data_IF_626941685806
#
_entry.id   IF_626941685806
#
_cell.length_a   1.000
_cell.length_b   1.000
_cell.length_c   1.000
_cell.angle_alpha   90.00
_cell.angle_beta   90.00
_cell.angle_gamma   90.00
#
_symmetry.space_group_name_H-M   'P 1'
#
loop_
_entity.id
_entity.type
_entity.pdbx_description
1 polymer ?
#
# COMPACT_ATOMS: atom_id res chain seq x y z
N UNK A 1 14.76 10.48 4.06
CA UNK A 1 13.66 11.43 2.94
C UNK A 1 12.65 9.83 3.10
N UNK A 2 11.66 10.12 2.74
CA UNK A 2 10.46 9.37 2.51
C UNK A 2 10.70 8.17 1.53
N UNK A 3 10.46 7.26 0.98
CA UNK A 3 10.40 6.10 -0.05
C UNK A 3 12.36 5.58 -0.46
N UNK A 4 13.17 6.10 0.43
CA UNK A 4 13.96 5.28 -0.09
C UNK A 4 14.05 3.48 0.05
N UNK A 5 14.43 3.02 -1.17
CA UNK A 5 14.80 1.68 -0.73
C UNK A 5 16.21 1.09 -1.10
N UNK A 6 16.13 -0.27 -0.45
CA UNK A 6 17.41 -0.82 -0.65
C UNK A 6 17.36 -2.41 -0.91
N UNK A 7 16.06 -2.88 -0.57
CA UNK A 7 15.36 -3.85 -1.40
C UNK A 7 14.51 -4.24 -2.34
N UNK A 8 14.43 -5.26 -3.18
CA UNK A 8 13.61 -5.43 -4.01
C UNK A 8 13.21 -6.49 -4.51
N UNK A 9 12.11 -6.85 -3.89
CA UNK A 9 10.90 -8.35 -4.15
C UNK A 9 10.13 -8.42 -5.52
N UNK A 10 10.35 -9.47 -6.39
CA UNK A 10 9.64 -8.93 -7.05
C UNK A 10 8.55 -10.76 -7.03
N UNK A 11 7.22 -10.70 -6.93
CA UNK A 11 6.00 -11.70 -6.69
C UNK A 11 5.35 -11.68 -8.04
N UNK A 12 5.96 -12.52 -9.12
CA UNK A 12 4.89 -12.76 -10.71
C UNK A 12 3.82 -14.12 -10.25
N UNK A 13 2.77 -14.08 -10.54
CA UNK A 13 1.85 -15.17 -10.47
C UNK A 13 1.01 -15.32 -12.11
N UNK A 14 1.41 -15.30 -13.17
CA UNK A 14 1.12 -15.42 -14.13
C UNK A 14 0.58 -16.32 -14.77
N UNK A 15 -0.59 -17.15 -15.25
CA UNK A 15 -0.89 -18.70 -15.85
C UNK A 15 0.20 -18.95 -16.72
N UNK A 16 0.68 -19.94 -16.80
CA UNK A 16 0.89 -20.41 -18.30
C UNK A 16 0.42 -20.07 -19.20
N UNK A 17 1.15 -19.95 -20.27
CA UNK A 17 0.93 -19.60 -21.85
C UNK A 17 0.48 -18.04 -21.54
N UNK A 18 0.34 -17.33 -20.69
CA UNK A 18 0.62 -15.91 -20.79
C UNK A 18 2.54 -15.27 -20.71
N UNK A 19 2.65 -13.99 -20.84
CA UNK A 19 3.54 -13.42 -21.09
C UNK A 19 4.35 -13.10 -19.69
N UNK A 20 4.83 -13.55 -19.01
CA UNK A 20 5.82 -13.49 -18.03
C UNK A 20 6.66 -11.86 -17.44
N UNK A 21 5.53 -10.73 -17.14
CA UNK A 21 6.21 -9.46 -17.36
C UNK A 21 6.81 -9.21 -16.23
N UNK A 22 6.55 -9.73 -15.21
CA UNK A 22 7.52 -9.57 -14.28
C UNK A 22 9.11 -10.12 -14.00
N UNK A 23 9.00 -11.40 -14.96
CA UNK A 23 9.95 -12.22 -15.44
C UNK A 23 11.04 -11.37 -15.80
N UNK A 24 10.46 -10.68 -17.40
CA UNK A 24 10.79 -9.46 -18.06
C UNK A 24 11.62 -8.36 -17.60
N UNK A 25 10.70 -7.64 -16.74
CA UNK A 25 11.11 -6.56 -15.87
C UNK A 25 12.16 -6.59 -14.91
N UNK A 26 12.29 -8.40 -14.21
CA UNK A 26 13.18 -8.42 -13.46
C UNK A 26 14.85 -8.58 -13.93
N UNK A 27 14.87 -9.26 -15.14
CA UNK A 27 15.80 -9.75 -15.86
C UNK A 27 16.04 -8.69 -16.29
N UNK A 28 15.67 -7.56 -17.61
CA UNK A 28 16.03 -6.60 -18.42
C UNK A 28 16.05 -4.95 -17.68
N UNK A 29 15.61 -5.10 -16.64
CA UNK A 29 15.57 -3.73 -15.94
C UNK A 29 16.58 -4.00 -14.73
N UNK A 30 15.59 -4.83 -13.89
CA UNK A 30 15.80 -4.71 -12.20
C UNK A 30 17.26 -5.41 -12.03
N UNK A 31 17.43 -6.50 -11.78
CA UNK A 31 18.76 -7.56 -11.88
C UNK A 31 19.94 -6.85 -12.94
N UNK A 32 19.44 -6.48 -14.07
CA UNK A 32 20.37 -6.13 -15.63
C UNK A 32 21.24 -4.67 -14.76
N UNK A 33 20.40 -3.80 -14.29
CA UNK A 33 20.88 -2.48 -13.86
C UNK A 33 21.43 -2.50 -12.80
N UNK A 34 20.78 -3.10 -11.12
CA UNK A 34 22.04 -3.58 -10.37
C UNK A 34 22.93 -4.13 -10.53
N UNK A 35 23.07 -5.48 -11.16
CA UNK A 35 24.10 -6.04 -11.03
C UNK A 35 25.31 -5.25 -12.21
N UNK A 36 24.71 -4.84 -12.77
CA UNK A 36 25.81 -4.84 -14.18
C UNK A 36 26.28 -2.52 -14.05
N UNK A 37 25.27 -1.96 -13.43
CA UNK A 37 25.28 -0.67 -13.75
C UNK A 37 25.71 0.08 -12.44
N UNK A 38 24.95 -0.64 -11.45
CA UNK A 38 25.01 0.04 -9.92
C UNK A 38 26.47 0.11 -9.45
N UNK A 39 26.44 1.09 -8.52
CA UNK A 39 27.90 0.98 -7.77
C UNK A 39 27.58 0.15 -6.77
N UNK A 40 28.86 -0.82 -6.45
CA UNK A 40 28.93 -1.09 -5.23
C UNK A 40 28.73 -0.57 -4.04
N UNK A 41 28.56 0.64 -3.56
CA UNK A 41 28.68 1.42 -2.59
C UNK A 41 27.46 1.54 -1.95
N UNK A 42 26.36 1.41 -3.38
CA UNK A 42 24.72 1.64 -2.96
C UNK A 42 24.48 0.48 -3.69
N UNK A 43 24.85 -0.06 -3.91
CA UNK A 43 24.39 -1.53 -4.60
C UNK A 43 22.70 -2.06 -3.58
N UNK A 44 21.74 -2.21 -4.41
CA UNK A 44 20.30 -2.54 -3.57
C UNK A 44 20.78 -4.04 -3.89
N UNK A 45 19.41 -4.87 -3.01
CA UNK A 45 19.09 -6.46 -2.92
C UNK A 45 17.87 -6.54 -3.92
N UNK A 46 18.34 -7.54 -4.70
CA UNK A 46 16.83 -7.87 -5.55
C UNK A 46 16.62 -9.47 -5.41
N UNK A 47 15.46 -9.66 -5.62
CA UNK A 47 15.20 -11.02 -5.54
C UNK A 47 13.75 -11.15 -6.61
N UNK A 48 13.78 -11.64 -7.29
CA UNK A 48 12.50 -12.61 -8.07
C UNK A 48 11.75 -14.16 -7.39
N UNK A 49 10.33 -13.66 -7.40
CA UNK A 49 10.11 -15.44 -7.46
C UNK A 49 8.42 -15.66 -8.10
N UNK A 50 8.77 -16.56 -8.69
CA UNK A 50 7.68 -17.46 -9.84
C UNK A 50 6.46 -17.72 -8.83
N UNK A 51 5.65 -17.33 -8.31
CA UNK A 51 4.47 -18.06 -7.67
C UNK A 51 3.68 -18.42 -7.89
N UNK A 52 3.49 -20.00 -7.03
CA UNK A 52 2.24 -20.61 -8.26
C UNK A 52 1.17 -20.65 -7.44
N UNK A 53 0.94 -20.13 -6.02
CA UNK A 53 -0.33 -20.60 -5.79
C UNK A 53 -0.24 -20.14 -4.06
N UNK A 54 -1.54 -19.67 -3.74
CA UNK A 54 -1.55 -18.98 -2.44
C UNK A 54 -1.00 -19.03 -1.35
N UNK A 55 -0.83 -20.47 -1.14
CA UNK A 55 0.32 -20.80 -0.12
C UNK A 55 1.81 -20.76 0.00
N UNK A 56 2.13 -20.79 -1.46
CA UNK A 56 3.61 -20.12 -1.49
C UNK A 56 3.67 -18.84 -1.53
N UNK A 57 2.83 -18.16 -2.04
CA UNK A 57 2.91 -16.09 -1.46
C UNK A 57 2.96 -16.09 -0.19
N UNK A 58 2.02 -16.87 0.84
CA UNK A 58 1.86 -16.13 1.88
C UNK A 58 3.39 -16.62 2.99
N UNK A 59 3.70 -18.03 2.39
CA UNK A 59 5.02 -18.33 3.17
C UNK A 59 6.08 -17.48 2.88
N UNK A 60 6.90 -16.73 1.33
CA UNK A 60 7.63 -16.16 0.89
C UNK A 60 7.59 -14.86 1.52
N UNK A 61 6.00 -13.90 1.57
CA UNK A 61 6.12 -13.10 2.88
C UNK A 61 5.96 -13.51 4.44
N UNK A 62 5.84 -14.06 4.68
CA UNK A 62 6.09 -14.48 6.36
C UNK A 62 7.50 -14.82 6.36
N UNK A 63 8.28 -15.11 5.36
CA UNK A 63 9.87 -15.40 5.54
C UNK A 63 10.20 -13.83 5.40
N UNK A 64 10.16 -12.95 4.55
CA UNK A 64 10.07 -11.56 4.96
C UNK A 64 9.66 -10.81 6.15
N UNK A 65 8.70 -11.39 6.72
CA UNK A 65 8.87 -11.09 7.95
C UNK A 65 9.21 -11.33 9.16
N UNK A 66 9.98 -12.55 9.03
CA UNK A 66 11.08 -13.18 10.12
C UNK A 66 12.15 -12.17 9.75
N UNK A 67 12.63 -11.64 8.55
CA UNK A 67 13.62 -11.26 7.99
C UNK A 67 13.85 -9.61 7.67
N UNK A 68 12.84 -8.99 8.12
CA UNK A 68 12.16 -7.71 8.28
C UNK A 68 13.31 -6.59 8.64
N UNK A 69 14.06 -7.08 10.00
CA UNK A 69 14.79 -6.60 10.89
C UNK A 69 16.02 -6.44 10.34
N UNK A 70 16.65 -7.39 9.27
CA UNK A 70 17.75 -6.76 8.23
C UNK A 70 17.97 -5.94 7.32
N UNK A 71 16.33 -5.63 6.84
CA UNK A 71 15.99 -4.80 5.73
C UNK A 71 15.96 -3.46 5.53
N UNK A 72 17.58 -3.19 6.11
CA UNK A 72 17.49 -1.50 6.31
C UNK A 72 17.30 -1.19 5.30
N UNK A 73 16.63 0.57 5.60
CA UNK A 73 16.72 1.49 4.19
C UNK A 73 15.67 1.07 3.08
N UNK A 74 14.90 0.33 3.56
CA UNK A 74 13.32 0.25 2.55
C UNK A 74 13.31 -0.51 1.86
N UNK A 75 11.74 -1.19 2.14
CA UNK A 75 11.43 -2.63 1.17
C UNK A 75 10.55 -2.39 0.15
N UNK A 76 10.32 -2.79 -1.05
CA UNK A 76 9.39 -2.47 -2.05
C UNK A 76 9.51 -3.97 -2.60
N UNK A 77 8.38 -4.09 -2.22
CA UNK A 77 7.51 -5.28 -2.66
C UNK A 77 6.24 -5.27 -4.57
N UNK A 78 6.83 -5.84 -5.43
CA UNK A 78 6.01 -5.73 -6.36
C UNK A 78 5.50 -7.11 -6.81
N UNK A 79 4.29 -6.68 -7.57
CA UNK A 79 3.40 -8.15 -7.60
C UNK A 79 2.78 -7.80 -9.23
N UNK A 80 3.44 -8.75 -9.70
CA UNK A 80 2.92 -8.98 -11.29
C UNK A 80 1.91 -10.13 -11.56
N UNK A 81 0.86 -10.12 -11.18
CA UNK A 81 -0.76 -11.05 -11.04
C UNK A 81 -1.81 -10.95 -11.70
N UNK A 82 -3.07 -11.13 -11.53
CA UNK A 82 -4.55 -10.50 -12.07
C UNK A 82 -4.89 -10.20 -10.71
N UNK A 83 -5.61 -9.11 -11.18
CA UNK A 83 -6.96 -8.87 -10.20
C UNK A 83 -7.98 -9.67 -10.29
N UNK A 84 -8.68 -9.64 -8.96
CA UNK A 84 -9.91 -10.02 -8.85
C UNK A 84 -10.67 -9.13 -9.56
N UNK A 85 -11.82 -10.16 -10.66
CA UNK A 85 -13.10 -9.20 -11.32
C UNK A 85 -14.16 -8.48 -10.07
N UNK A 86 -14.30 -9.01 -8.71
CA UNK A 86 -15.34 -8.74 -7.18
C UNK A 86 -14.55 -7.63 -6.96
N UNK A 87 -13.30 -7.22 -6.96
CA UNK A 87 -12.14 -6.52 -6.38
C UNK A 87 -11.90 -6.84 -5.26
N UNK A 88 -11.82 -8.16 -5.48
CA UNK A 88 -11.93 -8.92 -3.38
C UNK A 88 -10.24 -8.69 -3.07
N UNK A 89 -9.27 -8.96 -4.36
CA UNK A 89 -8.00 -8.92 -3.79
C UNK A 89 -7.45 -9.62 -5.45
N UNK A 90 -6.02 -10.16 -5.20
CA UNK A 90 -5.23 -10.59 -6.53
C UNK A 90 -5.64 -12.22 -7.07
N UNK A 91 -5.60 -12.85 -7.89
CA UNK A 91 -5.62 -13.76 -8.74
C UNK A 91 -4.36 -14.86 -8.88
N UNK A 92 -3.89 -15.83 -7.99
CA UNK A 92 -2.37 -16.35 -8.33
C UNK A 92 -2.80 -17.65 -9.96
N UNK A 93 -1.71 -17.85 -10.12
CA UNK A 93 -1.78 -18.80 -11.74
C UNK A 93 -2.29 -20.11 -11.14
N UNK A 94 -2.76 -20.79 -10.08
CA UNK A 94 -3.02 -21.86 -10.18
C UNK A 94 -5.17 -21.70 -10.04
N UNK A 95 -5.39 -20.04 -10.00
CA UNK A 95 -6.34 -19.39 -9.80
C UNK A 95 -7.11 -19.32 -8.35
N UNK A 96 -6.46 -19.37 -7.58
CA UNK A 96 -6.34 -19.52 -6.56
C UNK A 96 -6.78 -17.72 -5.87
N UNK A 97 -7.11 -16.77 -4.85
CA UNK A 97 -7.71 -16.02 -4.97
C UNK A 97 -6.97 -15.11 -3.26
N UNK A 98 -5.71 -14.28 -3.14
CA UNK A 98 -5.76 -13.80 -1.43
C UNK A 98 -6.42 -12.46 -1.66
N UNK A 99 -7.10 -12.66 -0.61
CA UNK A 99 -7.90 -11.24 -0.28
C UNK A 99 -7.02 -9.77 -0.26
N UNK A 100 -7.92 -8.77 -0.23
CA UNK A 100 -7.03 -7.24 0.26
C UNK A 100 -6.51 -7.45 1.71
N UNK A 101 -7.68 -8.09 2.43
CA UNK A 101 -7.28 -8.20 4.03
C UNK A 101 -6.29 -9.25 4.09
N UNK A 102 -6.07 -10.55 3.21
CA UNK A 102 -5.36 -11.33 3.75
C UNK A 102 -3.63 -10.67 3.39
N UNK A 103 -3.85 -9.76 2.28
CA UNK A 103 -2.44 -9.38 2.32
C UNK A 103 -2.08 -7.83 3.00
N UNK A 104 -3.43 -7.16 3.50
CA UNK A 104 -2.40 -6.51 4.49
C UNK A 104 -1.96 -6.99 6.01
N UNK A 105 -3.01 -7.71 6.35
CA UNK A 105 -2.39 -8.63 7.67
C UNK A 105 -1.07 -8.64 7.60
N UNK A 106 -0.45 -9.63 6.44
CA UNK A 106 0.59 -10.30 5.72
C UNK A 106 1.54 -9.14 5.93
N UNK A 107 1.28 -7.63 5.41
CA UNK A 107 2.20 -6.76 5.25
C UNK A 107 2.58 -5.94 6.31
N UNK A 108 1.30 -5.83 7.17
CA UNK A 108 1.39 -4.97 8.41
C UNK A 108 3.05 -5.29 9.38
N UNK A 109 3.18 -6.89 10.04
CA UNK A 109 4.19 -7.13 10.64
C UNK A 109 5.47 -6.62 9.69
N UNK A 110 5.61 -6.47 8.71
CA UNK A 110 6.55 -6.32 7.97
C UNK A 110 7.09 -4.30 7.96
N UNK A 111 5.76 -3.98 7.90
CA UNK A 111 6.03 -2.46 8.08
C UNK A 111 6.48 -1.89 9.19
N UNK A 112 5.67 -2.72 10.40
CA UNK A 112 5.92 -2.43 11.77
C UNK A 112 7.43 -2.65 12.16
N UNK A 113 7.94 -3.47 11.51
CA UNK A 113 9.24 -4.04 11.55
C UNK A 113 10.67 -3.15 11.17
N UNK A 114 9.81 -2.53 9.90
CA UNK A 114 10.91 -1.90 9.03
C UNK A 114 10.24 -0.40 9.01
N UNK A 115 9.55 0.22 10.38
CA UNK A 115 9.40 1.38 10.67
C UNK A 115 8.50 1.89 9.73
N UNK A 116 7.74 1.93 9.21
CA UNK A 116 6.87 2.53 8.05
C UNK A 116 7.92 2.73 6.60
N UNK A 117 8.71 1.62 6.40
CA UNK A 117 9.58 1.60 4.99
C UNK A 117 9.13 0.31 4.32
N UNK A 118 8.23 0.10 3.95
CA UNK A 118 7.24 -1.12 3.35
C UNK A 118 6.49 -0.28 2.55
N UNK A 119 6.67 -0.18 0.75
CA UNK A 119 6.26 0.17 -0.22
C UNK A 119 5.79 -0.99 -1.46
N UNK A 120 4.73 -0.63 -1.83
CA UNK A 120 4.30 -1.73 -2.44
C UNK A 120 3.95 -1.12 -3.73
N UNK A 121 4.47 -2.05 -4.91
CA UNK A 121 3.67 -1.48 -6.56
C UNK A 121 2.96 -3.02 -6.89
N UNK A 122 1.99 -2.83 -7.72
CA UNK A 122 1.19 -3.74 -8.14
C UNK A 122 1.14 -3.76 -9.50
N UNK A 123 1.75 -4.06 -10.69
CA UNK A 123 1.47 -3.98 -11.86
C UNK A 123 -0.33 -5.13 -12.51
N UNK A 124 -1.15 -4.83 -11.63
CA UNK A 124 -2.67 -5.51 -11.62
C UNK A 124 -3.55 -4.85 -11.79
N UNK A 125 -4.32 -5.43 -12.51
CA UNK A 125 -6.01 -4.74 -12.66
C UNK A 125 -6.07 -4.76 -11.29
N UNK A 126 -7.39 -3.64 -11.21
CA UNK A 126 -7.86 -3.28 -9.79
C UNK A 126 -7.24 -3.36 -8.35
N UNK A 127 -5.32 -3.41 -8.91
CA UNK A 127 -4.68 -3.30 -7.06
C UNK A 127 -5.09 -1.90 -6.73
N UNK A 128 -6.03 -1.03 -6.96
CA UNK A 128 -5.98 0.46 -6.11
C UNK A 128 -7.35 -0.25 -5.00
N UNK A 129 -7.38 -1.21 -4.56
CA UNK A 129 -8.29 -1.61 -3.81
C UNK A 129 -8.17 -2.30 -2.47
N UNK A 130 -6.91 -1.97 -2.21
CA UNK A 130 -5.40 -2.69 -1.41
C UNK A 130 -6.34 -1.60 -0.21
N UNK A 131 -6.39 -0.82 -0.15
CA UNK A 131 -6.82 0.09 1.17
C UNK A 131 -8.46 -0.81 1.86
N UNK A 132 -8.94 -1.40 1.00
CA UNK A 132 -10.56 -1.97 1.43
C UNK A 132 -9.98 -3.30 2.74
N UNK A 133 -8.76 -3.30 2.64
CA UNK A 133 -8.36 -4.48 3.81
C UNK A 133 -8.08 -3.71 4.77
N UNK A 134 -7.63 -2.23 4.77
CA UNK A 134 -7.12 -1.42 6.05
C UNK A 134 -8.37 -1.22 7.22
N UNK A 135 -7.40 -1.44 8.28
CA UNK A 135 -8.36 -0.98 9.37
C UNK A 135 -7.70 0.01 9.95
N UNK A 136 -8.61 1.00 9.87
CA UNK A 136 -7.93 2.79 10.72
C UNK A 136 -7.40 2.56 12.12
N UNK A 137 -7.52 1.34 12.94
CA UNK A 137 -7.53 1.53 14.13
C UNK A 137 -5.76 0.53 14.14
N UNK A 138 -5.61 0.16 13.57
CA UNK A 138 -4.12 -0.61 13.47
C UNK A 138 -2.94 -0.06 12.82
N UNK A 139 -1.96 -0.08 13.23
CA UNK A 139 -0.36 0.25 12.38
C UNK A 139 -0.29 0.05 11.12
N UNK A 140 -0.21 0.96 10.16
CA UNK A 140 -0.71 1.23 8.59
C UNK A 140 0.22 -0.13 8.07
N UNK A 141 0.04 -0.77 7.00
CA UNK A 141 0.14 -2.13 6.62
C UNK A 141 1.28 -1.65 5.86
N UNK A 142 1.47 -0.18 5.11
CA UNK A 142 2.85 -0.10 4.16
C UNK A 142 2.84 1.67 4.25
N UNK A 143 3.98 1.94 4.04
CA UNK A 143 4.28 3.45 3.66
C UNK A 143 3.35 4.01 2.45
N UNK A 144 3.73 3.50 1.46
CA UNK A 144 2.60 3.72 0.48
C UNK A 144 2.49 3.15 -0.63
N UNK A 145 1.62 2.77 -1.51
CA UNK A 145 1.47 2.05 -2.73
C UNK A 145 1.06 2.92 -3.97
N UNK A 146 1.91 1.89 -5.02
CA UNK A 146 1.70 2.22 -6.55
C UNK A 146 1.11 1.33 -7.21
N UNK A 147 0.14 1.50 -8.06
CA UNK A 147 -1.04 0.56 -8.67
C UNK A 147 -1.80 1.36 -9.57
N UNK A 148 -2.57 0.13 -10.69
CA UNK A 148 -3.45 0.65 -11.53
C UNK A 148 -5.22 0.99 -10.82
N UNK A 149 -5.75 2.02 -11.42
CA UNK A 149 -7.38 2.17 -10.92
C UNK A 149 -8.49 1.06 -12.16
N UNK A 150 -7.80 1.22 -12.85
CA UNK A 150 -8.42 -0.03 -14.17
C UNK A 150 -7.59 -1.50 -14.84
N UNK A 151 -8.17 -1.69 -16.00
CA UNK A 151 -7.13 -2.71 -16.61
C UNK A 151 -6.00 -1.85 -17.10
N UNK A 152 -5.07 -2.54 -17.66
CA UNK A 152 -3.90 -2.25 -17.89
C UNK A 152 -3.28 -3.07 -19.06
N UNK A 153 -2.45 -2.37 -20.19
CA UNK A 153 -1.95 -3.55 -21.05
C UNK A 153 -0.33 -4.35 -20.75
N UNK A 154 -0.38 -5.16 -21.22
CA UNK A 154 0.87 -5.82 -21.25
C UNK A 154 2.13 -4.92 -21.49
N UNK A 155 1.96 -4.37 -22.84
CA UNK A 155 2.68 -2.72 -23.31
C UNK A 155 3.28 -2.08 -21.94
N UNK A 156 1.91 -1.28 -21.94
CA UNK A 156 1.94 -0.04 -20.80
C UNK A 156 2.84 -0.86 -19.48
N UNK A 157 2.41 -1.48 -18.77
CA UNK A 157 2.80 -2.67 -17.73
C UNK A 157 4.74 -2.54 -17.74
N UNK A 158 5.23 -3.11 -18.83
CA UNK A 158 6.45 -3.43 -19.18
C UNK A 158 7.56 -1.58 -19.47
N UNK A 159 6.58 -0.97 -20.11
CA UNK A 159 6.91 0.95 -20.41
C UNK A 159 7.33 1.08 -19.15
N UNK A 160 6.18 1.89 -18.38
CA UNK A 160 5.57 2.42 -16.87
C UNK A 160 7.06 1.75 -15.88
N UNK A 161 6.82 0.37 -15.64
CA UNK A 161 7.09 -0.08 -14.95
C UNK A 161 8.87 -0.58 -15.19
N UNK A 162 9.22 -0.15 -16.51
CA UNK A 162 10.59 -0.41 -16.58
C UNK A 162 10.88 1.42 -15.99
N UNK A 163 10.28 2.51 -16.55
CA UNK A 163 10.95 3.49 -16.23
C UNK A 163 11.07 4.02 -14.96
N UNK A 164 10.05 3.28 -13.90
CA UNK A 164 9.95 3.43 -12.64
C UNK A 164 11.08 2.57 -11.79
N UNK A 165 11.28 1.66 -12.43
CA UNK A 165 12.30 0.87 -11.66
C UNK A 165 14.22 1.13 -12.18
N UNK A 166 13.99 2.29 -13.46
CA UNK A 166 15.40 2.52 -13.24
C UNK A 166 15.63 3.88 -12.74
N UNK A 167 14.45 4.81 -12.50
CA UNK A 167 14.31 5.87 -11.76
C UNK A 167 14.80 5.28 -10.61
N UNK A 168 14.33 4.40 -10.33
CA UNK A 168 14.15 4.04 -8.64
C UNK A 168 16.10 3.35 -8.21
N UNK A 169 16.36 3.05 -9.33
CA UNK A 169 17.79 2.40 -8.88
C UNK A 169 18.49 2.81 -8.91
N UNK A 170 18.44 4.27 -10.05
CA UNK A 170 19.46 5.18 -9.83
C UNK A 170 19.52 6.25 -8.81
N UNK A 171 18.37 6.39 -8.12
CA UNK A 171 18.15 7.57 -6.94
C UNK A 171 17.72 7.09 -6.05
N UNK A 172 17.71 6.05 -5.85
CA UNK A 172 16.92 4.70 -4.55
C UNK A 172 16.22 5.62 -3.75
N UNK A 173 15.20 6.04 -4.64
CA UNK A 173 13.67 6.62 -3.66
C UNK A 173 12.65 6.29 -4.88
N UNK A 174 11.35 5.58 -4.15
CA UNK A 174 10.48 5.01 -4.95
C UNK A 174 9.27 6.25 -5.43
N UNK A 175 9.29 7.60 -4.93
CA UNK A 175 8.41 8.72 -4.33
C UNK A 175 9.19 9.24 -5.62
N UNK A 176 10.17 9.77 -5.67
CA UNK A 176 10.98 10.54 -6.67
C UNK A 176 10.66 9.76 -7.94
N UNK A 177 11.09 8.12 -8.27
CA UNK A 177 10.53 7.65 -9.61
C UNK A 177 9.03 7.84 -9.62
N UNK A 178 8.32 7.48 -9.23
CA UNK A 178 6.50 7.87 -9.66
C UNK A 178 7.13 9.05 -10.01
N UNK A 179 7.44 10.05 -9.41
CA UNK A 179 6.94 11.47 -9.97
C UNK A 179 7.57 12.20 -11.37
N UNK A 180 8.33 10.85 -12.02
CA UNK A 180 9.23 10.96 -12.90
C UNK A 180 8.09 10.17 -14.24
N UNK A 181 7.58 9.26 -13.77
CA UNK A 181 6.78 8.22 -14.61
C UNK A 181 5.18 9.24 -14.79
N UNK A 182 5.06 9.70 -13.20
CA UNK A 182 3.60 10.51 -13.73
C UNK A 182 3.98 11.66 -14.82
N UNK A 183 4.98 12.20 -14.83
CA UNK A 183 5.22 13.32 -16.33
C UNK A 183 4.93 12.65 -17.52
N UNK A 184 4.99 11.10 -17.46
CA UNK A 184 4.57 10.65 -18.91
C UNK A 184 3.03 10.21 -19.14
N UNK A 185 2.32 10.12 -17.69
CA UNK A 185 0.49 10.24 -18.35
C UNK A 185 0.52 8.33 -17.74
N UNK A 186 1.23 8.34 -16.87
CA UNK A 186 0.81 6.91 -16.33
C UNK A 186 -0.51 6.65 -15.99
N UNK A 187 -0.97 5.08 -16.32
CA UNK A 187 -2.15 5.06 -15.52
C UNK A 187 -2.16 4.59 -14.04
N UNK A 188 -0.86 4.36 -13.39
CA UNK A 188 -0.26 3.77 -12.27
C UNK A 188 -0.29 5.36 -11.47
N UNK A 189 -0.94 4.73 -10.41
CA UNK A 189 -0.77 6.13 -9.45
C UNK A 189 -0.04 5.64 -8.13
N UNK A 190 0.11 6.64 -7.28
CA UNK A 190 1.41 6.70 -6.22
C UNK A 190 -0.36 6.93 -5.43
N UNK A 191 -0.10 6.24 -3.74
CA UNK A 191 -1.25 6.61 -2.48
C UNK A 191 -0.08 6.26 -1.04
N UNK A 192 0.03 7.56 -0.73
CA UNK A 192 0.43 7.61 0.58
C UNK A 192 -0.41 7.40 1.44
N UNK A 193 -0.21 6.33 2.26
CA UNK A 193 -1.09 5.89 3.53
C UNK A 193 -1.62 6.59 4.17
N UNK A 194 -0.49 7.31 4.96
CA UNK A 194 -1.12 8.71 5.95
C UNK A 194 -1.88 9.79 5.00
N UNK A 195 -1.36 9.76 4.03
CA UNK A 195 -1.91 11.04 4.11
C UNK A 195 -3.70 10.64 3.11
N UNK A 196 -3.74 9.25 2.82
CA UNK A 196 -5.08 8.95 1.97
C UNK A 196 -5.86 8.60 3.03
N UNK A 197 -5.39 8.42 4.49
CA UNK A 197 -6.17 8.65 6.05
C UNK A 197 -6.59 10.25 6.14
N UNK A 198 -5.75 10.46 6.17
CA UNK A 198 -6.00 12.32 6.20
C UNK A 198 -6.91 12.83 5.56
N UNK A 199 -6.86 12.75 4.20
CA UNK A 199 -8.05 13.02 3.18
C UNK A 199 -9.69 12.19 3.41
N UNK A 200 -9.36 10.97 3.55
CA UNK A 200 -10.55 10.12 3.96
C UNK A 200 -11.08 10.45 5.37
N UNK A 201 -10.55 10.84 5.96
CA UNK A 201 -10.89 10.93 7.77
C UNK A 201 -11.95 12.51 7.49
N UNK A 202 -11.20 13.41 6.93
CA UNK A 202 -11.42 14.91 6.57
C UNK A 202 -12.99 14.82 5.53
N UNK A 203 -12.86 13.63 5.08
CA UNK A 203 -14.22 13.88 4.05
C UNK A 203 -15.19 13.32 4.67
N UNK A 204 -14.45 12.06 5.44
CA UNK A 204 -16.15 11.53 6.27
C UNK A 204 -16.82 12.20 7.52
N UNK A 205 -15.94 12.92 8.34
CA UNK A 205 -16.18 14.20 9.46
C UNK A 205 -17.05 15.45 8.59
N UNK A 206 -16.33 15.89 7.47
CA UNK A 206 -17.60 16.78 6.89
C UNK A 206 -18.81 16.51 6.55
N UNK A 207 -18.85 15.07 6.09
CA UNK A 207 -20.29 14.49 5.72
C UNK A 207 -21.23 14.57 6.98
N UNK A 208 -20.75 13.67 8.13
CA UNK A 208 -21.05 13.42 9.21
C UNK A 208 -21.57 14.67 10.26
N UNK A 209 -20.64 15.69 10.18
CA UNK A 209 -20.79 17.03 10.22
C UNK A 209 -22.58 17.76 10.03
N UNK A 210 -22.91 17.44 9.03
CA UNK A 210 -24.10 17.48 8.45
C UNK A 210 -25.39 16.73 8.06
N UNK A 211 -25.09 15.77 9.10
CA UNK A 211 -26.02 14.15 9.11
C UNK A 211 -26.78 14.51 10.49
N UNK A 212 -27.82 14.59 10.34
CA UNK A 212 -29.00 14.88 11.93
C UNK A 212 -28.60 13.69 12.43
N UNK A 213 -28.48 12.24 11.98
CA UNK A 213 -28.86 10.89 12.53
C UNK A 213 -27.66 10.92 13.67
N UNK A 214 -26.18 11.48 12.73
CA UNK A 214 -25.15 11.02 13.35
C UNK A 214 -24.94 12.17 15.01
N UNK A 215 -25.78 13.56 14.86
CA UNK A 215 -25.71 14.38 15.59
C UNK A 215 -26.89 14.13 16.90
N UNK A 216 -28.14 12.97 15.83
CA UNK A 216 -28.78 12.53 17.06
C UNK A 216 -28.02 10.99 18.15
N UNK A 217 -27.69 10.24 17.41
CA UNK A 217 -26.47 9.74 17.88
C UNK A 217 -25.47 10.51 19.45
N UNK A 218 -24.36 11.17 18.84
CA UNK A 218 -23.87 12.32 20.32
C UNK A 218 -24.86 12.46 21.22
N UNK A 219 -25.96 13.35 20.63
CA UNK A 219 -26.90 13.23 21.76
C UNK A 219 -27.17 12.93 22.88
N UNK A 220 -27.93 11.91 22.27
CA UNK A 220 -28.66 10.29 23.13
C UNK A 220 -27.57 9.73 24.01
N UNK A 221 -26.01 9.20 23.70
CA UNK A 221 -24.87 8.85 24.21
C UNK A 221 -24.36 9.93 25.07
N UNK A 222 -24.44 11.33 24.78
CA UNK A 222 -24.33 11.66 26.07
C UNK A 222 -24.85 11.96 26.94
N UNK A 223 -26.01 12.25 26.53
CA UNK A 223 -27.38 12.29 27.72
C UNK A 223 -27.42 10.78 28.74
N UNK A 224 -27.45 9.99 27.63
CA UNK A 224 -27.04 8.71 28.65
C UNK A 224 -25.97 8.78 29.95
N UNK A 225 -25.25 9.10 29.24
CA UNK A 225 -23.69 8.73 30.06
C UNK A 225 -23.76 10.14 31.23
N UNK A 226 -24.05 11.37 30.88
CA UNK A 226 -24.13 11.91 32.05
C UNK A 226 -25.38 12.52 33.11
N UNK A 227 -26.55 11.71 32.20
CA UNK A 227 -28.29 12.37 32.67
C UNK A 227 -28.84 13.54 32.27
N UNK A 228 -28.22 14.27 31.40
CA UNK A 228 -28.31 15.44 30.70
C UNK A 228 -28.40 15.31 29.19
N UNK A 229 -29.19 15.73 28.88
CA UNK A 229 -29.29 16.29 26.95
C UNK A 229 -28.42 17.77 27.04
N UNK A 230 -27.41 17.45 26.56
CA UNK A 230 -26.69 18.87 25.83
C UNK A 230 -27.52 19.99 24.95
N UNK A 231 -26.86 20.77 25.34
CA UNK A 231 -27.49 22.40 24.41
C UNK A 231 -26.61 21.98 23.24
N UNK A 232 -27.14 23.01 21.91
CA UNK A 232 -26.28 23.26 20.87
C UNK A 232 -25.12 23.57 20.71
N UNK A 233 -24.99 24.59 21.94
CA UNK A 233 -23.41 24.87 21.86
C UNK A 233 -22.48 24.04 22.86
N UNK A 234 -22.77 23.16 24.58
CA UNK A 234 -22.56 22.18 24.27
C UNK A 234 -21.85 21.02 23.58
N UNK A 235 -23.27 20.57 22.62
CA UNK A 235 -22.53 19.76 21.33
C UNK A 235 -22.07 20.09 20.71
N UNK A 236 -21.55 21.18 20.10
CA UNK A 236 -20.59 21.58 19.12
C UNK A 236 -19.26 21.38 19.98
N UNK A 237 -18.78 22.02 21.29
CA UNK A 237 -17.69 21.54 22.36
C UNK A 237 -17.42 20.16 21.80
N UNK A 238 -18.43 19.02 22.42
CA UNK A 238 -18.52 17.61 22.45
C UNK A 238 -18.01 17.20 21.38
N UNK A 239 -18.75 17.30 19.85
CA UNK A 239 -18.82 16.94 18.45
C UNK A 239 -16.76 17.31 18.55
N UNK A 240 -16.57 18.38 18.34
CA UNK A 240 -15.28 18.72 18.12
C UNK A 240 -14.14 18.23 18.97
N UNK A 241 -14.34 17.67 20.23
CA UNK A 241 -13.49 17.19 21.02
C UNK A 241 -13.55 15.59 20.62
N UNK A 242 -14.88 14.89 20.14
CA UNK A 242 -14.94 13.33 19.57
C UNK A 242 -14.13 13.53 18.39
N UNK A 243 -14.55 14.22 17.80
CA UNK A 243 -13.17 14.35 15.80
C UNK A 243 -12.49 14.71 16.23
N UNK A 244 -11.77 15.30 17.48
CA UNK A 244 -10.06 15.30 17.73
C UNK A 244 -9.74 13.95 18.27
N UNK A 245 -10.37 13.82 19.22
CA UNK A 245 -10.07 12.17 19.91
C UNK A 245 -9.86 10.99 18.74
N UNK A 246 -10.87 11.02 17.64
CA UNK A 246 -10.94 9.67 16.83
C UNK A 246 -9.61 10.12 15.57
N UNK A 247 -9.53 11.10 15.53
CA UNK A 247 -8.39 11.58 14.97
C UNK A 247 -7.13 11.49 15.32
N UNK A 248 -6.71 11.65 16.31
CA UNK A 248 -5.46 11.36 17.49
C UNK A 248 -5.40 9.66 17.46
N UNK A 249 -6.58 9.45 17.42
CA UNK A 249 -6.41 7.71 17.84
C UNK A 249 -6.07 7.15 16.43
N UNK A 250 -6.26 7.25 15.59
CA UNK A 250 -6.33 6.66 14.60
C UNK A 250 -4.78 7.31 13.37
N UNK A 251 -4.52 8.46 13.75
CA UNK A 251 -3.34 8.86 13.58
C UNK A 251 -2.03 8.48 14.19
N UNK A 252 -2.52 8.07 15.53
CA UNK A 252 -1.29 7.01 15.92
C UNK A 252 -0.96 5.61 15.31
N UNK A 253 -1.72 5.17 14.03
CA UNK A 253 -1.55 4.03 13.02
C UNK A 253 -0.28 4.39 12.59
N UNK A 254 0.33 5.54 12.69
CA UNK A 254 1.21 5.63 11.33
C UNK A 254 2.15 6.37 12.28
N UNK A 255 2.45 6.47 13.64
CA UNK A 255 3.31 6.29 14.36
C UNK A 255 4.72 5.24 14.60
N UNK A 256 5.58 5.27 14.37
CA UNK A 256 6.60 3.69 14.52
C UNK A 256 7.22 4.03 15.33
N UNK A 257 7.64 5.15 16.17
CA UNK A 257 8.70 5.15 17.02
C UNK A 257 8.45 4.11 18.46
#
# INVERSE_FOLDING_TARGET
MVGNIRHIVVFESLPNGEKKTGEELYKDCISRRIDLLQNDSIKMSHKYYNVRNKGELIELIKYYQVNAEFLNNGLLFHFEMHGDSDLKGLVLADGSLITWKELVELFRPINVTTKDKLFITMATCNGRYLYQGVNAYEKSPYSGYISASKEVLVNEILEDFAILFEELIDNGNIVAAYLELEKKGSNFYYKDSERTFEEAFLSTIQKQRNDPQFKEEILQDTEKATGKRPTEDEYKIILEKVINDLYTKQKDAFNFN
#
